data_IF_102806624303
#
_entry.id   IF_102806624303
#
_cell.length_a   1.000
_cell.length_b   1.000
_cell.length_c   1.000
_cell.angle_alpha   90.00
_cell.angle_beta   90.00
_cell.angle_gamma   90.00
#
_symmetry.space_group_name_H-M   'P 1'
#
loop_
_entity.id
_entity.type
_entity.pdbx_description
1 polymer ?
#
# COMPACT_ATOMS: atom_id res chain seq x y z
N UNK A 1 61.64 13.38 -22.17
CA UNK A 1 61.91 14.53 -21.16
C UNK A 1 60.74 14.09 -19.90
N UNK A 2 61.43 13.31 -18.94
CA UNK A 2 61.53 13.34 -17.89
C UNK A 2 61.04 14.61 -16.86
N UNK A 3 60.69 14.20 -15.64
CA UNK A 3 61.06 13.23 -14.14
C UNK A 3 59.62 13.17 -13.61
N UNK A 4 59.32 11.74 -13.57
CA UNK A 4 59.19 11.14 -11.89
C UNK A 4 59.15 11.76 -10.58
N UNK A 5 58.33 11.12 -9.69
CA UNK A 5 58.06 11.45 -8.15
C UNK A 5 57.47 10.60 -7.32
N UNK A 6 57.84 9.56 -6.90
CA UNK A 6 56.84 8.61 -6.50
C UNK A 6 57.33 9.00 -4.61
N UNK A 7 56.59 8.08 -3.89
CA UNK A 7 57.00 7.82 -2.38
C UNK A 7 56.05 7.43 -1.80
N UNK A 8 56.49 5.87 -1.54
CA UNK A 8 55.74 5.13 -0.61
C UNK A 8 56.43 5.23 0.55
N UNK A 9 55.51 4.89 1.68
CA UNK A 9 56.24 4.26 3.08
C UNK A 9 55.64 3.66 3.88
N UNK A 10 55.66 2.41 4.02
CA UNK A 10 55.03 1.32 5.34
C UNK A 10 55.29 1.50 6.69
N UNK A 11 54.62 0.72 7.61
CA UNK A 11 54.70 0.07 8.30
C UNK A 11 53.90 -0.79 9.57
N UNK A 12 54.02 -2.04 10.03
CA UNK A 12 54.15 -2.46 11.09
C UNK A 12 53.31 -3.34 11.71
N UNK A 13 52.82 -4.85 12.10
CA UNK A 13 52.17 -5.47 12.72
C UNK A 13 52.11 -5.31 14.47
N UNK A 14 50.95 -6.00 14.50
CA UNK A 14 50.90 -6.77 15.99
C UNK A 14 49.42 -7.06 16.43
N UNK A 15 49.29 -8.53 16.64
CA UNK A 15 49.22 -9.56 16.88
C UNK A 15 48.92 -9.67 18.15
N UNK A 16 47.75 -10.25 18.33
CA UNK A 16 47.06 -10.92 19.61
C UNK A 16 46.40 -12.35 19.31
N UNK A 17 47.21 -13.34 19.67
CA UNK A 17 46.11 -14.91 20.12
C UNK A 17 45.14 -14.58 21.48
N UNK A 18 44.28 -15.38 21.71
CA UNK A 18 43.76 -16.29 22.78
C UNK A 18 42.63 -16.59 22.58
N UNK A 19 43.31 -18.23 22.04
CA UNK A 19 42.37 -19.20 22.43
C UNK A 19 41.10 -19.26 23.59
N UNK A 20 40.39 -19.54 23.40
CA UNK A 20 39.81 -21.05 24.48
C UNK A 20 38.20 -20.87 24.53
N UNK A 21 37.61 -22.15 24.28
CA UNK A 21 36.08 -22.32 24.15
C UNK A 21 35.24 -22.78 25.68
N UNK A 22 33.68 -22.55 26.02
CA UNK A 22 33.33 -23.31 26.73
C UNK A 22 31.85 -23.76 26.55
N UNK A 23 31.12 -24.68 26.20
CA UNK A 23 29.69 -25.57 25.86
C UNK A 23 29.29 -25.53 27.54
N UNK A 24 28.35 -25.16 27.47
CA UNK A 24 27.33 -25.75 28.13
C UNK A 24 25.75 -26.33 27.51
N UNK A 25 25.59 -27.70 27.75
CA UNK A 25 24.04 -27.93 27.07
C UNK A 25 23.50 -27.67 28.16
N UNK A 26 21.26 -27.39 28.02
CA UNK A 26 20.59 -27.55 29.13
C UNK A 26 20.33 -27.87 29.50
N UNK A 27 19.64 -27.87 30.87
CA UNK A 27 19.15 -28.61 31.91
C UNK A 27 17.48 -28.41 31.47
N UNK A 28 16.64 -29.39 31.46
CA UNK A 28 15.22 -29.81 31.14
C UNK A 28 14.42 -29.61 32.36
N UNK A 29 13.59 -28.71 32.91
CA UNK A 29 12.52 -29.07 33.57
C UNK A 29 11.19 -29.50 33.70
N UNK A 30 10.06 -30.47 34.21
CA UNK A 30 9.42 -30.85 33.99
C UNK A 30 8.91 -30.00 35.31
N UNK A 31 7.55 -29.80 35.02
CA UNK A 31 6.86 -28.96 35.90
C UNK A 31 5.40 -29.39 35.45
N UNK A 32 4.38 -30.69 36.45
CA UNK A 32 3.10 -30.87 37.12
C UNK A 32 2.03 -29.59 36.81
N UNK A 33 0.65 -30.34 36.46
CA UNK A 33 -0.23 -29.80 36.32
C UNK A 33 -1.18 -29.51 37.71
N UNK A 34 -1.60 -28.75 37.99
CA UNK A 34 -3.16 -29.09 38.85
C UNK A 34 -4.64 -27.64 38.86
N UNK A 35 -5.65 -28.21 38.37
CA UNK A 35 -6.68 -27.50 39.22
C UNK A 35 -7.18 -26.31 38.38
N UNK A 36 -8.49 -26.65 37.79
CA UNK A 36 -9.45 -25.94 36.98
C UNK A 36 -10.72 -25.29 38.00
N UNK A 37 -11.08 -23.99 37.65
CA UNK A 37 -12.36 -23.15 37.76
C UNK A 37 -12.49 -23.01 36.69
N UNK A 38 -14.20 -23.29 37.08
CA UNK A 38 -15.92 -23.39 35.84
C UNK A 38 -15.67 -22.16 35.83
N UNK A 39 -15.41 -20.88 35.24
CA UNK A 39 -16.35 -19.51 35.05
C UNK A 39 -17.31 -19.60 33.38
N UNK A 40 -18.24 -19.19 34.25
CA UNK A 40 -19.36 -18.97 33.03
C UNK A 40 -19.31 -18.00 32.09
N UNK A 41 -18.82 -18.77 30.82
CA UNK A 41 -18.65 -18.71 29.49
C UNK A 41 -19.95 -17.57 28.90
N UNK A 42 -18.93 -15.77 29.12
CA UNK A 42 -19.53 -14.96 28.30
C UNK A 42 -19.21 -14.66 26.93
N UNK A 43 -20.80 -15.00 26.73
CA UNK A 43 -20.74 -15.15 25.34
C UNK A 43 -20.20 -13.40 24.48
N UNK A 44 -18.77 -13.17 24.45
CA UNK A 44 -18.66 -11.83 24.03
C UNK A 44 -19.16 -11.69 22.41
N UNK A 45 -19.93 -10.79 22.29
CA UNK A 45 -20.70 -10.11 21.58
C UNK A 45 -19.77 -9.15 20.56
N UNK A 46 -19.36 -9.61 19.55
CA UNK A 46 -18.12 -9.05 18.62
C UNK A 46 -18.50 -7.46 19.06
N UNK A 47 -17.98 -6.49 19.79
CA UNK A 47 -17.36 -4.95 19.68
C UNK A 47 -17.77 -4.22 18.17
N UNK A 48 -18.93 -3.73 18.07
CA UNK A 48 -18.71 -3.38 16.83
C UNK A 48 -17.12 -1.50 17.41
N UNK A 49 -16.21 -1.68 16.50
CA UNK A 49 -15.01 -0.85 16.59
C UNK A 49 -15.94 0.61 15.90
N UNK A 50 -15.01 1.52 16.47
CA UNK A 50 -14.89 2.79 16.09
C UNK A 50 -15.17 3.43 14.70
N UNK A 51 -13.57 2.37 14.37
CA UNK A 51 -13.32 2.41 12.61
C UNK A 51 -13.83 2.05 11.68
N UNK A 52 -14.87 0.70 12.22
CA UNK A 52 -15.59 -0.04 11.14
C UNK A 52 -16.74 1.37 11.29
N UNK A 53 -17.11 2.03 12.18
CA UNK A 53 -18.37 3.07 12.01
C UNK A 53 -17.80 4.44 11.08
N UNK A 54 -16.55 4.71 11.25
CA UNK A 54 -16.06 5.49 10.67
C UNK A 54 -15.81 5.50 9.11
N UNK A 55 -15.34 4.12 8.61
CA UNK A 55 -15.26 3.76 7.13
C UNK A 55 -16.49 3.53 6.21
N UNK A 56 -17.95 3.09 7.23
CA UNK A 56 -18.85 3.03 6.91
C UNK A 56 -19.90 4.72 6.84
N UNK A 57 -19.32 5.83 7.32
CA UNK A 57 -19.40 7.14 7.01
C UNK A 57 -18.96 7.69 5.69
N UNK A 58 -17.69 7.39 6.29
CA UNK A 58 -16.88 7.54 4.55
C UNK A 58 -17.68 7.07 3.26
N UNK A 59 -17.86 5.27 3.45
CA UNK A 59 -18.84 5.53 2.11
C UNK A 59 -19.92 6.06 1.89
N UNK A 60 -21.03 6.60 3.09
CA UNK A 60 -21.86 7.01 3.02
C UNK A 60 -22.12 8.56 2.78
N UNK A 61 -20.88 8.83 2.62
CA UNK A 61 -20.76 10.38 2.31
C UNK A 61 -20.47 10.57 0.98
N UNK A 62 -19.77 9.82 0.04
CA UNK A 62 -18.84 9.68 -0.94
C UNK A 62 -20.03 9.36 -2.14
N UNK A 63 -21.34 8.92 -1.26
CA UNK A 63 -22.27 9.12 -2.56
C UNK A 63 -23.19 9.98 -1.72
N UNK A 64 -24.80 10.09 -2.42
CA UNK A 64 -25.88 11.46 -1.98
C UNK A 64 -25.92 12.15 -0.40
N UNK A 65 -25.30 10.95 0.22
CA UNK A 65 -25.54 11.25 1.97
C UNK A 65 -26.07 10.72 2.44
N UNK A 66 -27.14 11.53 3.18
CA UNK A 66 -28.56 11.84 3.37
C UNK A 66 -29.81 12.33 2.35
N UNK A 67 -29.17 12.66 1.43
CA UNK A 67 -30.31 13.15 0.37
C UNK A 67 -31.00 11.73 -0.17
N UNK A 68 -30.20 10.73 -0.08
CA UNK A 68 -31.13 9.69 -0.55
C UNK A 68 -30.68 8.54 1.11
N UNK A 69 -31.44 9.01 2.06
CA UNK A 69 -31.78 8.11 3.27
C UNK A 69 -31.71 6.62 3.00
N UNK A 70 -32.65 5.81 1.71
CA UNK A 70 -32.63 4.90 1.75
C UNK A 70 -30.74 3.86 1.51
N UNK A 71 -29.94 4.78 1.44
CA UNK A 71 -28.99 3.96 1.52
C UNK A 71 -28.50 3.88 3.00
N UNK A 72 -28.86 3.99 3.89
CA UNK A 72 -28.28 3.76 5.54
C UNK A 72 -28.57 2.29 5.63
N UNK A 73 -29.71 1.68 5.19
CA UNK A 73 -29.61 0.19 5.66
C UNK A 73 -28.07 -0.59 4.99
N UNK A 74 -27.92 -0.22 3.93
CA UNK A 74 -27.24 -1.09 2.80
C UNK A 74 -25.39 -0.61 3.38
N UNK A 75 -25.20 0.78 3.80
CA UNK A 75 -23.94 1.65 4.26
C UNK A 75 -23.79 0.56 5.67
N UNK A 76 -24.58 0.79 6.60
CA UNK A 76 -24.34 1.17 8.21
C UNK A 76 -24.11 -0.62 8.38
N UNK A 77 -23.12 -1.02 9.38
CA UNK A 77 -23.08 -2.72 9.76
C UNK A 77 -24.57 -2.84 10.66
N UNK A 78 -24.76 -4.16 10.06
CA UNK A 78 -25.56 -4.45 10.93
C UNK A 78 -26.28 -4.47 13.13
N UNK A 79 -25.23 -4.60 13.23
CA UNK A 79 -24.91 -4.33 14.56
C UNK A 79 -24.80 -2.48 15.12
N UNK A 80 -24.51 -1.48 14.07
CA UNK A 80 -24.82 -0.37 14.61
C UNK A 80 -26.24 -0.18 13.89
N UNK A 81 -26.93 -0.65 12.73
CA UNK A 81 -28.24 -0.22 12.75
C UNK A 81 -29.02 -0.60 13.91
N UNK A 82 -28.97 -2.02 14.70
CA UNK A 82 -29.81 -2.52 15.26
C UNK A 82 -29.82 -1.44 16.66
N UNK A 83 -28.85 -1.37 17.04
CA UNK A 83 -28.13 -0.43 17.87
C UNK A 83 -28.98 1.00 18.02
N UNK A 84 -28.52 1.70 16.85
CA UNK A 84 -29.24 3.20 16.21
C UNK A 84 -31.03 2.74 16.41
N UNK A 85 -31.36 1.88 16.33
CA UNK A 85 -32.65 1.27 15.98
C UNK A 85 -33.59 1.38 17.17
N UNK A 86 -32.78 0.90 18.35
CA UNK A 86 -33.19 0.49 19.72
C UNK A 86 -33.59 -0.98 19.55
N UNK A 87 -33.69 -1.42 18.87
CA UNK A 87 -34.13 -2.88 18.90
C UNK A 87 -35.90 -2.64 18.24
N UNK A 88 -36.10 -1.75 17.75
CA UNK A 88 -37.78 -0.98 17.53
C UNK A 88 -38.42 -1.95 16.32
N UNK A 89 -37.09 -2.39 15.07
CA UNK A 89 -37.48 -3.02 14.08
C UNK A 89 -37.60 -3.98 14.19
N UNK A 90 -38.35 -4.43 13.38
CA UNK A 90 -38.66 -5.97 13.26
C UNK A 90 -38.27 -6.22 11.70
N UNK A 91 -38.38 -5.54 10.36
CA UNK A 91 -37.72 -5.87 9.37
C UNK A 91 -36.70 -4.76 8.69
N UNK A 92 -35.45 -5.59 8.35
CA UNK A 92 -34.37 -4.90 7.94
C UNK A 92 -35.03 -3.84 6.87
N UNK A 93 -34.37 -2.95 6.27
CA UNK A 93 -34.50 -1.66 5.00
C UNK A 93 -36.28 -1.36 5.05
N UNK A 94 -36.96 -1.44 6.78
CA UNK A 94 -38.40 -0.82 6.49
C UNK A 94 -38.04 0.23 6.02
N UNK A 95 -39.07 1.38 5.73
CA UNK A 95 -39.18 2.89 6.09
C UNK A 95 -38.92 3.36 7.74
N UNK A 96 -40.10 2.42 8.31
CA UNK A 96 -39.45 2.82 9.92
C UNK A 96 -37.96 2.42 10.38
N UNK A 97 -37.45 1.58 9.90
CA UNK A 97 -35.79 1.71 10.15
C UNK A 97 -35.15 2.77 9.51
N UNK A 98 -35.53 3.49 8.29
CA UNK A 98 -34.72 4.25 7.69
C UNK A 98 -35.05 5.85 8.48
N UNK A 99 -36.16 6.04 9.06
CA UNK A 99 -36.43 6.86 9.84
C UNK A 99 -35.77 7.05 11.00
N UNK A 100 -35.60 5.99 11.88
CA UNK A 100 -34.96 6.32 13.03
C UNK A 100 -33.43 5.97 12.79
N UNK A 101 -32.90 5.87 12.12
CA UNK A 101 -31.32 5.78 11.66
C UNK A 101 -31.36 7.25 11.13
N UNK A 102 -32.20 8.01 10.37
CA UNK A 102 -31.98 8.80 10.10
C UNK A 102 -31.94 9.90 11.34
N UNK A 103 -33.08 9.45 12.22
CA UNK A 103 -33.18 10.71 13.48
C UNK A 103 -31.86 10.56 14.38
N UNK A 104 -31.78 9.16 14.79
CA UNK A 104 -30.16 8.89 15.42
C UNK A 104 -29.57 9.91 14.88
N UNK A 105 -29.15 9.59 13.51
CA UNK A 105 -28.27 10.57 12.88
C UNK A 105 -27.95 11.93 13.07
N UNK A 106 -29.22 12.36 12.54
CA UNK A 106 -29.42 13.82 12.65
C UNK A 106 -28.90 14.46 14.49
N UNK A 107 -29.57 13.29 15.17
CA UNK A 107 -29.02 14.09 16.64
C UNK A 107 -27.42 13.56 16.91
N UNK A 108 -26.94 12.87 16.70
CA UNK A 108 -25.12 12.92 16.52
C UNK A 108 -24.93 14.06 16.18
N UNK A 109 -25.72 14.55 14.52
CA UNK A 109 -24.93 15.74 14.26
C UNK A 109 -25.02 17.16 15.36
N UNK A 110 -26.26 17.04 15.36
CA UNK A 110 -26.52 17.83 16.53
C UNK A 110 -25.63 18.32 17.50
N UNK A 111 -24.82 16.91 18.22
CA UNK A 111 -24.23 17.34 19.04
C UNK A 111 -23.02 17.69 18.88
N UNK A 112 -22.33 18.03 17.97
CA UNK A 112 -21.28 18.06 17.50
C UNK A 112 -20.89 19.93 17.45
N UNK A 113 -20.01 20.21 17.83
CA UNK A 113 -19.55 21.49 17.02
C UNK A 113 -19.89 22.08 16.15
N UNK A 114 -20.01 23.37 16.59
CA UNK A 114 -20.55 24.24 15.31
C UNK A 114 -19.48 24.21 14.43
N UNK A 115 -18.24 23.95 14.08
CA UNK A 115 -17.17 24.19 12.95
C UNK A 115 -17.41 22.28 12.51
N UNK A 116 -17.62 21.37 13.05
CA UNK A 116 -17.51 19.86 12.89
C UNK A 116 -19.38 19.80 12.36
N UNK A 117 -20.13 19.78 12.81
CA UNK A 117 -21.24 20.43 12.73
C UNK A 117 -21.48 20.63 11.11
N UNK A 118 -20.84 21.69 10.70
CA UNK A 118 -21.24 22.23 9.26
C UNK A 118 -20.67 21.43 8.67
N UNK A 119 -19.12 20.99 8.72
CA UNK A 119 -18.65 19.70 7.65
C UNK A 119 -19.80 19.15 7.59
N UNK A 120 -19.75 18.22 8.55
CA UNK A 120 -20.64 17.02 8.05
C UNK A 120 -21.90 17.46 7.66
N UNK A 121 -23.10 18.47 7.77
CA UNK A 121 -24.00 18.67 7.47
C UNK A 121 -23.63 19.05 5.88
N UNK A 122 -22.41 19.42 4.97
CA UNK A 122 -22.08 19.66 3.59
C UNK A 122 -22.13 17.88 3.35
N UNK A 123 -20.92 17.66 3.86
CA UNK A 123 -20.45 16.28 3.37
C UNK A 123 -21.63 14.95 3.16
N UNK A 124 -22.74 15.17 4.07
CA UNK A 124 -24.09 14.24 4.15
C UNK A 124 -25.17 15.04 4.02
N UNK A 125 -25.03 16.02 2.45
CA UNK A 125 -26.17 16.54 1.91
C UNK A 125 -27.45 17.42 2.38
N UNK A 126 -27.20 17.49 4.23
CA UNK A 126 -27.92 18.23 5.15
C UNK A 126 -28.44 19.69 4.78
N UNK A 127 -27.15 20.63 4.27
CA UNK A 127 -27.62 21.78 4.07
C UNK A 127 -27.73 22.29 2.87
N UNK A 128 -28.88 22.46 2.55
CA UNK A 128 -29.55 23.45 1.41
C UNK A 128 -28.43 24.14 0.32
N UNK A 129 -27.75 25.11 0.92
CA UNK A 129 -26.66 25.57 0.45
C UNK A 129 -25.73 25.11 -0.37
N UNK A 130 -25.27 23.93 0.09
CA UNK A 130 -24.61 22.82 -0.28
C UNK A 130 -24.56 21.87 -0.87
N UNK A 131 -26.28 21.69 -1.54
CA UNK A 131 -26.56 20.77 -1.86
C UNK A 131 -26.05 19.91 -3.41
N UNK A 132 -24.84 19.16 -3.60
CA UNK A 132 -24.21 18.93 -4.89
C UNK A 132 -24.42 17.08 -5.07
N UNK A 133 -23.84 17.06 -6.30
CA UNK A 133 -23.89 15.53 -6.23
C UNK A 133 -22.83 14.65 -6.03
N UNK A 134 -21.92 15.40 -5.83
CA UNK A 134 -20.62 14.69 -5.41
C UNK A 134 -20.12 15.06 -4.37
N UNK A 135 -18.94 14.44 -3.34
CA UNK A 135 -18.58 14.96 -2.43
C UNK A 135 -17.67 16.42 -2.44
N UNK A 136 -16.89 16.07 -3.72
CA UNK A 136 -15.60 17.32 -4.27
C UNK A 136 -16.38 18.48 -4.39
N UNK A 137 -17.75 18.70 -4.74
CA UNK A 137 -17.96 19.84 -5.27
C UNK A 137 -18.89 20.18 -3.67
N UNK A 138 -19.09 19.62 -3.05
CA UNK A 138 -20.04 20.38 -1.64
C UNK A 138 -18.77 20.32 -1.05
N UNK A 139 -17.72 19.87 -0.50
CA UNK A 139 -16.76 20.44 0.33
C UNK A 139 -15.95 21.68 -0.63
N UNK A 140 -16.04 21.77 -1.44
CA UNK A 140 -15.77 23.12 -2.86
C UNK A 140 -16.46 24.05 -2.44
N UNK A 141 -17.46 23.94 -2.33
CA UNK A 141 -18.91 25.02 -2.47
C UNK A 141 -18.56 25.63 -0.86
N UNK A 142 -18.34 24.93 0.48
CA UNK A 142 -18.15 24.93 1.59
C UNK A 142 -17.03 26.05 1.96
N UNK A 143 -15.72 25.56 1.25
CA UNK A 143 -14.51 25.94 0.92
C UNK A 143 -14.73 27.46 0.27
N UNK A 144 -15.01 27.77 -0.60
CA UNK A 144 -15.77 29.02 -1.20
C UNK A 144 -15.95 29.69 -0.47
N UNK A 145 -17.47 29.36 0.43
CA UNK A 145 -17.93 30.54 2.02
C UNK A 145 -16.88 30.58 2.66
N UNK A 146 -16.34 29.94 2.91
CA UNK A 146 -15.85 29.79 4.05
C UNK A 146 -14.13 30.83 4.17
N UNK A 147 -13.98 30.81 2.38
CA UNK A 147 -12.96 31.57 2.37
C UNK A 147 -11.75 31.05 2.79
N UNK A 148 -11.32 29.74 2.90
CA UNK A 148 -10.45 28.82 2.80
C UNK A 148 -10.25 27.74 1.68
N UNK A 149 -8.48 27.17 1.30
CA UNK A 149 -8.38 26.39 0.83
C UNK A 149 -9.68 24.75 1.13
N UNK A 150 -9.67 24.36 -0.48
CA UNK A 150 -10.36 22.66 -0.03
C UNK A 150 -10.25 22.10 0.80
N UNK A 151 -8.79 21.82 0.73
CA UNK A 151 -7.99 20.62 1.93
C UNK A 151 -8.06 21.37 3.37
N UNK A 152 -8.35 22.09 3.63
CA UNK A 152 -8.81 22.57 4.84
C UNK A 152 -9.83 22.26 5.63
N UNK A 153 -11.04 22.52 4.52
CA UNK A 153 -12.23 21.66 4.87
C UNK A 153 -12.25 20.03 4.95
N UNK A 154 -11.42 19.87 4.20
CA UNK A 154 -11.00 17.76 3.88
C UNK A 154 -10.79 17.65 5.09
N UNK A 155 -10.15 18.31 5.88
CA UNK A 155 -9.15 17.77 6.91
C UNK A 155 -10.00 18.01 8.50
N UNK A 156 -10.77 19.26 8.35
CA UNK A 156 -11.82 19.70 8.97
C UNK A 156 -12.97 17.97 9.29
N UNK A 157 -13.72 18.04 7.80
CA UNK A 157 -14.51 16.99 7.60
C UNK A 157 -14.13 15.67 8.58
N UNK A 158 -13.01 15.07 8.03
CA UNK A 158 -12.04 14.00 8.58
C UNK A 158 -12.26 13.81 10.19
N UNK A 159 -11.93 14.79 10.56
CA UNK A 159 -11.87 15.34 12.17
C UNK A 159 -12.95 14.92 12.75
N UNK A 160 -14.42 15.45 11.95
CA UNK A 160 -15.64 15.57 12.66
C UNK A 160 -16.17 14.37 12.39
N UNK A 161 -15.86 13.73 11.03
CA UNK A 161 -16.62 12.25 11.01
C UNK A 161 -16.09 11.31 12.56
N UNK A 162 -14.75 11.22 12.97
CA UNK A 162 -14.23 10.91 13.81
C UNK A 162 -15.24 11.02 15.61
N UNK A 163 -15.06 12.30 15.48
CA UNK A 163 -16.36 12.50 16.76
C UNK A 163 -17.67 12.15 16.53
N UNK A 164 -18.61 11.63 15.04
CA UNK A 164 -19.14 11.66 14.79
C UNK A 164 -19.37 9.88 14.67
N UNK A 165 -18.54 9.10 14.89
CA UNK A 165 -18.35 7.97 15.05
C UNK A 165 -18.33 7.22 15.96
N UNK A 166 -17.78 8.20 17.02
CA UNK A 166 -17.74 8.20 18.77
C UNK A 166 -18.88 8.19 19.65
N UNK A 167 -19.99 9.45 18.50
CA UNK A 167 -21.55 10.14 19.14
C UNK A 167 -22.34 9.05 19.07
N UNK A 168 -22.02 8.43 17.21
CA UNK A 168 -23.57 7.41 17.26
C UNK A 168 -23.08 6.39 17.86
N UNK A 169 -22.06 5.59 18.29
CA UNK A 169 -21.30 4.80 19.68
C UNK A 169 -22.26 5.33 20.42
N UNK A 170 -22.05 6.44 21.31
CA UNK A 170 -22.49 6.92 22.76
C UNK A 170 -23.53 6.92 22.80
N UNK A 171 -24.33 7.48 22.19
CA UNK A 171 -25.52 8.19 21.81
C UNK A 171 -26.83 7.20 21.87
N UNK A 172 -26.25 5.96 21.32
CA UNK A 172 -27.30 4.46 21.95
C UNK A 172 -28.72 4.80 22.99
N UNK A 173 -30.07 4.67 22.98
CA UNK A 173 -30.27 4.26 24.24
C UNK A 173 -29.42 3.11 24.89
N UNK A 174 -29.28 3.49 26.41
CA UNK A 174 -28.50 2.86 26.91
C UNK A 174 -29.44 1.90 27.51
N UNK A 175 -29.05 0.19 26.61
CA UNK A 175 -29.58 -0.46 26.56
C UNK A 175 -29.83 -1.34 28.64
N UNK A 176 -31.08 -1.20 28.95
CA UNK A 176 -31.38 -1.53 30.26
C UNK A 176 -30.97 -2.73 29.73
N UNK A 177 -30.64 -3.70 31.19
CA UNK A 177 -29.52 -5.37 30.98
C UNK A 177 -30.81 -6.03 31.01
N UNK A 178 -31.19 -6.84 29.65
CA UNK A 178 -32.23 -7.44 29.72
C UNK A 178 -31.09 -8.86 29.61
N UNK A 179 -31.64 -9.58 30.64
CA UNK A 179 -31.15 -10.79 31.08
C UNK A 179 -32.05 -11.81 30.11
N UNK A 180 -30.74 -12.46 29.49
CA UNK A 180 -31.59 -13.39 28.30
C UNK A 180 -31.18 -14.60 28.36
N UNK A 181 -32.25 -15.32 29.16
CA UNK A 181 -32.04 -16.47 29.23
C UNK A 181 -31.45 -17.49 28.70
N UNK A 182 -30.00 -17.93 28.40
CA UNK A 182 -29.92 -19.38 27.29
C UNK A 182 -30.26 -20.67 27.26
N UNK A 183 -30.94 -21.39 26.25
CA UNK A 183 -31.09 -22.65 26.27
C UNK A 183 -29.84 -23.72 26.23
N UNK A 184 -29.83 -24.78 26.21
CA UNK A 184 -29.03 -25.78 26.77
C UNK A 184 -28.38 -26.65 25.98
N UNK A 185 -26.93 -26.43 26.24
CA UNK A 185 -25.68 -27.10 25.41
C UNK A 185 -26.03 -28.44 24.84
N UNK A 186 -25.37 -28.48 23.41
CA UNK A 186 -25.07 -29.75 23.25
C UNK A 186 -22.99 -29.83 23.13
N UNK A 187 -22.59 -30.96 23.51
CA UNK A 187 -21.45 -30.67 23.80
C UNK A 187 -20.33 -31.59 22.48
N UNK A 188 -19.49 -30.44 22.07
CA UNK A 188 -18.03 -31.39 21.27
C UNK A 188 -16.91 -31.07 22.10
N UNK A 189 -16.34 -31.96 21.54
CA UNK A 189 -14.82 -31.94 22.54
C UNK A 189 -13.66 -31.25 21.80
N UNK A 190 -13.19 -30.10 22.95
CA UNK A 190 -12.03 -29.19 22.88
C UNK A 190 -10.67 -30.72 22.04
N UNK A 191 -10.40 -29.38 21.09
CA UNK A 191 -9.33 -29.79 20.77
C UNK A 191 -8.45 -28.28 21.14
N UNK A 192 -7.18 -28.89 22.07
CA UNK A 192 -6.07 -27.84 22.50
C UNK A 192 -5.44 -26.62 21.19
N UNK A 193 -5.67 -25.29 21.52
CA UNK A 193 -5.48 -24.40 20.55
C UNK A 193 -4.42 -23.37 21.86
N UNK A 194 -3.32 -23.79 21.32
CA UNK A 194 -2.04 -22.77 21.21
C UNK A 194 -3.05 -21.17 20.53
N UNK A 195 -2.35 -20.12 20.51
CA UNK A 195 -2.99 -19.24 19.48
C UNK A 195 -2.32 -19.31 18.69
N UNK A 196 -2.82 -20.05 17.65
CA UNK A 196 -2.15 -19.99 15.91
C UNK A 196 -2.23 -18.44 15.81
N UNK A 197 -0.97 -18.14 15.58
CA UNK A 197 -0.58 -16.76 14.63
C UNK A 197 -1.44 -17.62 13.22
N UNK A 198 -2.75 -16.80 13.05
CA UNK A 198 -3.56 -17.13 11.84
C UNK A 198 -2.87 -16.05 11.15
N UNK A 199 -1.20 -15.81 10.72
CA UNK A 199 -0.68 -15.29 9.69
C UNK A 199 -1.52 -15.64 8.17
N UNK A 200 -2.33 -14.77 7.94
CA UNK A 200 -2.64 -14.72 6.49
C UNK A 200 -2.16 -15.74 5.53
N UNK A 201 -2.34 -16.86 5.07
CA UNK A 201 -1.53 -17.75 4.28
C UNK A 201 -0.55 -17.02 3.34
N UNK A 202 -1.19 -15.66 2.76
CA UNK A 202 -0.37 -15.41 1.65
C UNK A 202 1.11 -14.78 2.01
N UNK A 203 0.97 -14.77 3.59
CA UNK A 203 2.09 -13.59 4.07
C UNK A 203 3.71 -14.63 3.99
N UNK A 204 3.12 -15.84 4.22
CA UNK A 204 4.62 -16.41 3.69
C UNK A 204 5.15 -16.44 2.02
N UNK A 205 4.05 -16.76 1.35
CA UNK A 205 4.56 -16.62 0.09
C UNK A 205 5.14 -14.96 -0.22
N UNK A 206 4.70 -13.95 0.23
CA UNK A 206 5.29 -12.66 -0.24
C UNK A 206 6.65 -12.63 0.73
N UNK A 207 7.11 -13.24 2.16
CA UNK A 207 8.22 -13.33 2.66
C UNK A 207 8.97 -13.94 1.85
N UNK A 208 8.87 -15.05 1.48
CA UNK A 208 9.40 -15.82 0.69
C UNK A 208 10.01 -15.15 -0.29
N UNK A 209 9.40 -14.80 -1.34
CA UNK A 209 9.40 -13.79 -2.31
C UNK A 209 10.24 -12.73 -1.98
N UNK A 210 9.74 -12.06 -1.56
CA UNK A 210 10.88 -10.70 -1.18
C UNK A 210 12.18 -11.10 -0.44
N UNK A 211 12.18 -12.47 0.09
CA UNK A 211 13.40 -12.44 0.84
C UNK A 211 12.85 -11.88 2.50
N UNK A 212 12.21 -12.32 2.92
CA UNK A 212 12.06 -11.62 4.06
C UNK A 212 11.97 -12.28 5.73
N UNK A 213 13.46 -13.21 5.66
CA UNK A 213 13.71 -14.24 6.60
C UNK A 213 14.00 -13.16 7.61
N UNK A 214 13.98 -14.24 8.92
CA UNK A 214 13.72 -13.65 10.21
C UNK A 214 15.83 -13.08 10.17
N UNK A 215 15.45 -11.95 10.95
CA UNK A 215 16.80 -11.26 11.37
C UNK A 215 17.28 -10.40 9.64
N UNK A 216 16.83 -10.57 8.49
CA UNK A 216 16.95 -9.98 7.25
C UNK A 216 17.32 -8.69 7.03
N UNK A 217 18.22 -8.11 6.85
CA UNK A 217 18.63 -6.93 6.65
C UNK A 217 18.55 -6.30 5.13
N UNK A 218 17.41 -5.49 4.69
CA UNK A 218 16.35 -5.18 3.91
C UNK A 218 17.32 -3.36 3.36
N UNK A 219 17.90 -2.98 2.45
CA UNK A 219 17.94 -1.58 2.24
C UNK A 219 17.26 -1.18 1.12
N UNK A 220 16.60 -0.12 1.52
CA UNK A 220 15.80 0.35 -0.01
C UNK A 220 16.65 1.79 -0.45
N UNK A 221 17.11 1.88 -1.55
CA UNK A 221 17.67 3.21 -2.24
C UNK A 221 16.41 3.71 -3.09
N UNK A 222 15.82 4.37 -2.68
CA UNK A 222 15.06 5.51 -3.74
C UNK A 222 15.54 6.84 -4.07
N UNK A 223 15.17 6.88 -5.38
CA UNK A 223 15.89 7.78 -6.00
C UNK A 223 15.47 8.90 -5.49
N UNK A 224 16.21 9.65 -6.11
CA UNK A 224 16.52 11.76 -4.88
C UNK A 224 16.31 12.47 -6.08
N UNK A 225 15.88 13.42 -5.87
CA UNK A 225 15.57 14.87 -7.06
C UNK A 225 16.64 15.38 -7.02
N UNK A 226 17.18 15.54 -8.14
CA UNK A 226 18.63 16.89 -8.40
C UNK A 226 18.80 17.63 -7.59
N UNK A 227 19.97 18.21 -7.56
CA UNK A 227 19.95 19.35 -6.45
C UNK A 227 19.36 20.93 -6.37
N UNK A 228 19.27 20.95 -7.97
CA UNK A 228 18.94 22.01 -8.43
C UNK A 228 17.15 22.03 -9.11
N UNK A 229 16.92 21.16 -8.66
CA UNK A 229 15.22 20.61 -8.73
C UNK A 229 14.63 20.73 -7.31
N UNK A 230 15.58 20.34 -6.14
CA UNK A 230 14.65 19.97 -5.29
C UNK A 230 14.44 21.51 -4.14
N UNK A 231 13.40 20.98 -3.27
CA UNK A 231 12.91 22.02 -2.53
C UNK A 231 14.27 22.61 -1.77
N UNK A 232 13.92 24.09 -1.22
CA UNK A 232 15.53 24.05 -0.45
C UNK A 232 15.40 23.59 0.98
N UNK A 233 14.36 23.11 1.54
CA UNK A 233 14.13 22.50 2.73
C UNK A 233 14.40 21.08 2.99
N UNK A 234 15.11 20.76 1.69
CA UNK A 234 15.51 18.95 1.44
C UNK A 234 17.46 19.20 1.67
N UNK A 235 17.89 20.34 2.19
CA UNK A 235 19.42 20.93 2.18
C UNK A 235 19.30 20.79 3.81
N UNK A 236 19.95 19.70 4.41
CA UNK A 236 20.74 19.17 5.55
C UNK A 236 20.87 20.99 6.03
N UNK A 237 21.66 21.92 5.47
CA UNK A 237 21.90 23.03 5.96
C UNK A 237 20.69 23.82 6.04
N UNK A 238 18.97 23.43 6.10
CA UNK A 238 18.38 24.55 6.32
C UNK A 238 18.08 24.60 7.48
N UNK A 239 16.86 25.08 8.40
CA UNK A 239 16.67 24.88 9.58
C UNK A 239 15.81 24.05 10.17
N UNK A 240 14.18 24.04 8.73
CA UNK A 240 13.34 23.34 8.84
C UNK A 240 13.68 21.72 7.70
N UNK A 241 15.17 21.66 7.68
CA UNK A 241 15.23 20.22 7.14
C UNK A 241 14.31 18.69 7.49
N UNK A 242 14.01 18.78 6.04
CA UNK A 242 13.17 17.44 5.49
C UNK A 242 13.80 16.57 5.18
N UNK A 243 14.59 15.36 5.35
CA UNK A 243 15.35 14.23 4.95
C UNK A 243 14.60 13.80 3.78
N UNK A 244 13.05 13.32 4.14
CA UNK A 244 12.39 13.01 3.06
C UNK A 244 11.76 13.84 1.68
N UNK A 245 12.10 14.88 2.27
CA UNK A 245 11.88 15.78 0.65
C UNK A 245 12.64 15.92 -0.47
N UNK A 246 13.45 15.40 -0.39
CA UNK A 246 14.71 14.71 -1.11
C UNK A 246 14.19 13.77 -2.14
N UNK A 247 13.48 12.59 -2.02
CA UNK A 247 13.05 11.20 -2.75
C UNK A 247 12.09 11.90 -3.63
N UNK A 248 12.70 11.67 -4.77
CA UNK A 248 11.37 11.60 -5.84
C UNK A 248 10.34 10.39 -6.20
N UNK A 249 10.54 9.18 -5.17
CA UNK A 249 9.33 8.33 -5.41
C UNK A 249 8.80 8.14 -4.14
N UNK A 250 8.77 8.73 -3.53
CA UNK A 250 8.33 9.17 -1.86
C UNK A 250 7.07 8.23 -1.49
N UNK A 251 6.63 7.82 -2.32
CA UNK A 251 4.93 7.20 -2.52
C UNK A 251 5.36 5.84 -2.21
N UNK A 252 6.40 5.38 -3.27
CA UNK A 252 6.55 4.09 -3.06
C UNK A 252 7.88 3.49 -1.98
N UNK A 253 8.55 4.11 -1.76
CA UNK A 253 9.01 4.62 -0.29
C UNK A 253 8.35 4.31 1.01
N UNK A 254 7.92 4.64 1.04
CA UNK A 254 6.87 4.76 2.23
C UNK A 254 6.09 3.53 2.42
N UNK A 255 5.26 3.00 0.78
CA UNK A 255 4.42 2.06 1.01
C UNK A 255 5.27 0.78 1.33
N UNK A 256 6.66 0.46 0.50
CA UNK A 256 7.29 -0.80 0.76
C UNK A 256 7.99 -0.59 2.49
N UNK A 257 8.23 0.19 3.16
CA UNK A 257 8.58 0.51 4.11
C UNK A 257 7.72 0.25 5.36
N UNK A 258 6.56 0.15 4.81
CA UNK A 258 5.19 0.13 5.74
C UNK A 258 4.40 -1.55 5.54
N UNK A 259 4.67 -2.36 4.20
CA UNK A 259 4.26 -3.57 3.74
C UNK A 259 5.30 -4.48 4.13
N UNK A 260 6.65 -4.04 4.27
CA UNK A 260 7.65 -5.39 4.72
C UNK A 260 7.89 -5.00 6.66
N UNK A 261 7.80 -4.03 7.21
CA UNK A 261 6.92 -3.85 8.20
C UNK A 261 6.26 -4.49 8.98
N UNK A 262 4.84 -4.52 8.23
CA UNK A 262 3.83 -5.45 8.64
C UNK A 262 3.78 -6.94 8.39
N UNK A 263 4.58 -7.29 7.00
CA UNK A 263 4.98 -8.86 6.94
C UNK A 263 5.99 -9.02 7.53
N UNK A 264 6.65 -8.93 8.00
CA UNK A 264 7.89 -9.24 8.79
C UNK A 264 8.62 -8.16 9.95
N UNK A 265 8.09 -8.10 10.82
CA UNK A 265 8.37 -6.94 12.00
C UNK A 265 9.86 -7.36 12.53
N UNK A 266 10.39 -8.72 12.32
CA UNK A 266 11.75 -8.88 12.84
C UNK A 266 12.96 -8.25 11.56
N UNK A 267 12.46 -8.11 10.94
CA UNK A 267 13.39 -7.82 9.51
C UNK A 267 13.73 -6.35 9.90
N UNK A 268 15.73 -5.89 9.66
CA UNK A 268 16.06 -3.99 9.67
C UNK A 268 15.62 -3.93 8.26
N UNK A 269 15.12 -2.47 8.33
CA UNK A 269 14.73 -1.43 7.13
C UNK A 269 15.38 -0.81 7.19
N UNK A 270 16.21 -0.33 6.21
CA UNK A 270 16.56 1.22 6.37
C UNK A 270 16.56 1.61 4.35
N UNK A 271 16.23 2.83 4.93
CA UNK A 271 16.20 4.05 3.27
C UNK A 271 17.00 4.92 3.16
N UNK A 272 17.71 4.80 2.00
CA UNK A 272 18.66 6.08 1.70
C UNK A 272 18.30 6.54 0.22
N UNK A 273 18.99 8.09 0.24
CA UNK A 273 18.88 8.35 -1.13
C UNK A 273 20.10 8.00 -1.81
N UNK A 274 20.55 7.70 -3.20
CA UNK A 274 21.66 7.34 -3.94
C UNK A 274 22.57 8.17 -2.98
N UNK A 275 22.27 9.14 -3.05
CA UNK A 275 23.76 10.02 -2.43
C UNK A 275 23.91 9.49 -0.95
N UNK A 276 23.09 8.86 -0.17
CA UNK A 276 23.86 7.97 1.20
C UNK A 276 24.00 6.92 0.99
N UNK A 277 23.85 5.82 0.22
CA UNK A 277 24.32 4.56 -0.13
C UNK A 277 25.53 4.37 -0.60
N UNK A 278 26.42 3.91 0.91
CA UNK A 278 28.13 3.36 0.72
C UNK A 278 27.96 2.41 1.47
N UNK A 279 29.11 1.45 0.90
CA UNK A 279 29.64 0.61 1.54
C UNK A 279 29.04 -0.11 2.61
N UNK A 280 27.37 -0.50 2.01
CA UNK A 280 26.54 -1.38 2.79
C UNK A 280 26.37 -2.93 2.79
N UNK A 281 26.58 -3.79 3.61
CA UNK A 281 25.77 -5.03 3.25
C UNK A 281 24.83 -5.60 4.08
N UNK A 282 23.99 -5.58 2.60
CA UNK A 282 22.36 -5.85 2.64
C UNK A 282 22.13 -7.48 2.35
N UNK A 283 21.13 -7.86 2.81
CA UNK A 283 20.52 -9.22 2.34
C UNK A 283 19.70 -8.88 0.96
N UNK A 284 18.84 -7.85 1.07
CA UNK A 284 17.90 -7.39 0.12
C UNK A 284 18.42 -6.12 -0.27
N UNK A 285 18.49 -5.56 -1.40
CA UNK A 285 18.43 -4.63 -1.57
C UNK A 285 17.58 -3.93 -2.68
N UNK A 286 16.35 -2.80 -2.34
CA UNK A 286 15.56 -2.80 -3.07
C UNK A 286 15.92 -1.20 -3.79
N UNK A 287 16.04 -1.40 -4.93
CA UNK A 287 15.98 0.13 -5.84
C UNK A 287 14.99 0.20 -5.98
N UNK A 288 14.37 2.26 -5.83
CA UNK A 288 13.45 2.78 -5.91
C UNK A 288 13.15 3.43 -7.35
N UNK A 289 12.59 4.25 -8.44
CA UNK A 289 12.89 4.72 -9.23
C UNK A 289 13.29 4.47 -10.61
N UNK A 290 13.32 5.72 -11.67
CA UNK A 290 14.16 4.97 -12.66
C UNK A 290 15.43 5.95 -12.67
N UNK A 291 16.35 5.34 -13.78
CA UNK A 291 17.57 5.63 -13.81
C UNK A 291 18.13 7.55 -13.88
N UNK A 292 17.15 7.96 -14.86
CA UNK A 292 17.59 9.55 -14.53
C UNK A 292 17.77 9.70 -13.16
N UNK A 293 16.88 9.64 -11.84
CA UNK A 293 17.55 10.23 -10.58
C UNK A 293 17.62 8.91 -9.80
N UNK A 294 17.87 7.77 -10.35
CA UNK A 294 18.99 6.86 -8.96
C UNK A 294 20.41 6.53 -9.87
N UNK A 295 21.06 7.38 -9.28
CA UNK A 295 22.75 6.49 -9.61
C UNK A 295 23.14 5.33 -9.34
N UNK A 296 22.12 4.11 -8.12
CA UNK A 296 22.38 3.02 -7.67
C UNK A 296 21.62 2.04 -9.23
N UNK A 297 20.50 2.10 -9.50
CA UNK A 297 19.94 1.67 -10.46
C UNK A 297 20.56 1.95 -11.88
N UNK A 298 20.92 3.01 -12.34
CA UNK A 298 22.60 3.10 -13.09
C UNK A 298 23.55 1.83 -13.25
N UNK A 299 23.64 1.43 -12.16
CA UNK A 299 25.28 0.29 -11.48
C UNK A 299 24.42 -0.55 -12.29
N UNK A 300 23.33 -0.96 -12.46
CA UNK A 300 22.79 -2.28 -12.89
C UNK A 300 22.31 -2.62 -14.29
N UNK A 301 22.00 -1.12 -14.78
CA UNK A 301 21.52 -1.28 -16.51
C UNK A 301 22.50 -1.77 -17.78
N UNK A 302 23.55 -1.91 -17.32
CA UNK A 302 24.57 -3.04 -18.17
C UNK A 302 24.49 -4.63 -17.75
N UNK A 303 23.71 -4.71 -17.05
CA UNK A 303 22.81 -6.24 -16.80
C UNK A 303 21.03 -6.57 -17.09
N UNK A 304 20.89 -5.67 -17.87
CA UNK A 304 19.50 -5.72 -18.05
C UNK A 304 19.23 -5.49 -19.70
N UNK A 305 17.87 -6.23 -19.55
CA UNK A 305 17.55 -6.20 -21.09
C UNK A 305 17.20 -5.32 -21.91
N UNK A 306 16.67 -4.38 -21.24
CA UNK A 306 16.17 -2.78 -21.32
C UNK A 306 16.68 -1.54 -20.85
N UNK A 307 16.14 -0.82 -21.23
CA UNK A 307 16.61 0.49 -20.60
C UNK A 307 15.56 1.78 -20.78
N UNK A 308 15.21 2.69 -19.86
CA UNK A 308 14.38 3.93 -20.10
C UNK A 308 15.54 5.18 -20.71
N UNK A 309 14.58 5.06 -22.15
CA UNK A 309 15.30 6.16 -23.19
C UNK A 309 14.99 7.34 -22.60
N UNK A 310 16.23 8.21 -22.30
CA UNK A 310 16.35 9.43 -21.93
C UNK A 310 15.69 10.60 -22.66
N UNK A 311 14.74 11.39 -22.09
CA UNK A 311 14.34 12.69 -22.71
C UNK A 311 14.27 13.85 -21.97
N UNK A 312 14.07 15.21 -22.83
CA UNK A 312 14.16 16.54 -22.34
C UNK A 312 13.38 15.94 -21.03
N UNK A 313 14.05 17.33 -19.46
CA UNK A 313 12.82 17.38 -19.07
C UNK A 313 11.40 17.71 -18.80
N UNK A 314 10.48 16.96 -18.50
CA UNK A 314 9.46 17.12 -18.86
C UNK A 314 8.00 16.03 -20.18
N UNK A 315 9.34 15.57 -20.81
CA UNK A 315 9.30 14.21 -21.51
C UNK A 315 8.87 12.86 -20.64
N UNK A 316 8.50 12.00 -21.08
CA UNK A 316 8.16 10.93 -20.95
C UNK A 316 9.69 9.67 -21.42
N UNK A 317 9.93 8.97 -20.15
CA UNK A 317 10.87 8.04 -20.75
C UNK A 317 11.02 7.32 -21.07
N UNK A 318 10.65 6.53 -22.02
CA UNK A 318 10.09 5.13 -22.77
C UNK A 318 10.81 4.16 -22.39
N UNK A 319 10.25 3.01 -22.35
CA UNK A 319 11.20 1.63 -21.68
C UNK A 319 11.15 1.13 -23.12
N UNK A 320 12.65 0.84 -23.54
CA UNK A 320 13.25 0.39 -24.69
C UNK A 320 13.75 -0.78 -24.27
N UNK A 321 13.33 -2.15 -25.35
CA UNK A 321 13.86 -3.67 -25.07
C UNK A 321 14.71 -3.85 -26.27
N UNK A 322 15.80 -3.49 -26.37
CA UNK A 322 16.28 -4.14 -27.81
C UNK A 322 16.36 -5.51 -28.73
N UNK A 323 16.47 -6.22 -27.68
CA UNK A 323 16.53 -7.91 -27.79
C UNK A 323 15.02 -8.37 -28.17
N UNK A 324 14.16 -7.05 -28.28
CA UNK A 324 12.57 -7.43 -28.78
C UNK A 324 12.30 -6.76 -29.97
N UNK A 325 13.42 -7.17 -31.37
CA UNK A 325 13.17 -5.72 -32.43
C UNK A 325 13.00 -4.40 -31.95
N UNK A 326 13.52 -3.67 -31.01
CA UNK A 326 13.55 -2.47 -30.36
C UNK A 326 12.27 -2.43 -29.71
N UNK A 327 11.25 -2.77 -29.25
CA UNK A 327 10.07 -2.68 -28.63
C UNK A 327 10.51 -1.27 -27.46
N UNK A 328 9.03 -0.60 -27.77
CA UNK A 328 8.99 0.60 -27.05
C UNK A 328 7.68 0.61 -26.76
N UNK A 329 8.05 1.11 -25.05
CA UNK A 329 6.72 1.27 -24.56
C UNK A 329 6.52 2.31 -23.57
N UNK A 330 5.11 3.26 -23.82
CA UNK A 330 5.68 4.38 -22.91
C UNK A 330 4.30 4.22 -22.05
N UNK A 331 4.08 5.33 -20.96
CA UNK A 331 2.56 5.56 -20.52
C UNK A 331 1.77 6.15 -21.49
N UNK A 332 0.52 5.90 -20.95
CA UNK A 332 -0.53 6.69 -21.62
C UNK A 332 -1.70 7.53 -21.19
N UNK A 333 -1.80 8.60 -21.54
CA UNK A 333 -2.58 10.00 -21.02
C UNK A 333 -3.73 9.99 -22.02
N UNK A 334 -4.81 10.58 -21.49
CA UNK A 334 -5.84 11.12 -22.03
C UNK A 334 -5.69 12.25 -23.33
N UNK A 335 -6.26 12.71 -23.60
CA UNK A 335 -6.79 13.78 -24.88
C UNK A 335 -6.61 15.29 -24.35
N UNK A 336 -6.55 15.25 -23.01
CA UNK A 336 -6.65 16.26 -21.78
C UNK A 336 -5.18 16.17 -20.97
N UNK A 337 -4.28 15.57 -21.36
CA UNK A 337 -3.21 15.30 -20.79
C UNK A 337 -2.98 14.80 -19.52
N UNK A 338 -4.22 14.14 -19.17
CA UNK A 338 -4.06 13.39 -17.82
C UNK A 338 -3.33 12.06 -17.83
N UNK A 339 -2.92 11.50 -16.73
CA UNK A 339 -2.29 9.72 -16.70
C UNK A 339 -3.28 9.10 -16.56
N UNK A 340 -3.96 8.31 -17.36
CA UNK A 340 -4.44 7.07 -17.57
C UNK A 340 -3.70 5.76 -17.01
N UNK A 341 -2.40 5.70 -17.35
CA UNK A 341 -1.78 4.17 -17.52
C UNK A 341 -0.20 4.21 -17.62
N UNK A 342 0.64 4.02 -16.58
CA UNK A 342 1.98 3.97 -16.66
C UNK A 342 2.62 1.91 -16.72
N UNK A 343 3.64 2.17 -17.32
CA UNK A 343 4.12 1.01 -17.05
C UNK A 343 4.77 0.72 -16.27
N UNK A 344 4.68 -0.84 -14.91
CA UNK A 344 5.03 -1.50 -13.82
C UNK A 344 6.45 -2.02 -14.02
N UNK A 345 7.63 -1.57 -14.16
CA UNK A 345 8.76 -2.90 -14.57
C UNK A 345 9.30 -3.18 -12.88
N UNK A 346 9.38 -4.81 -13.13
CA UNK A 346 10.09 -4.87 -11.92
C UNK A 346 11.13 -5.30 -12.14
N UNK A 347 12.23 -5.61 -11.66
CA UNK A 347 13.39 -6.97 -12.08
C UNK A 347 13.49 -7.45 -10.67
N UNK A 348 14.61 -8.84 -10.74
CA UNK A 348 14.88 -9.37 -10.08
C UNK A 348 16.39 -9.90 -10.27
N UNK A 349 17.42 -9.28 -9.73
CA UNK A 349 18.12 -10.29 -9.95
C UNK A 349 19.19 -10.57 -8.48
N UNK A 350 20.19 -11.85 -8.81
CA UNK A 350 21.18 -12.76 -7.49
C UNK A 350 22.52 -12.14 -7.67
N UNK A 351 23.27 -11.44 -7.23
CA UNK A 351 24.35 -10.83 -7.06
C UNK A 351 25.15 -12.29 -6.52
N UNK A 352 26.88 -12.55 -7.00
CA UNK A 352 27.51 -13.32 -6.63
C UNK A 352 27.31 -13.60 -5.06
N UNK A 353 27.75 -12.37 -4.18
CA UNK A 353 28.04 -12.23 -3.02
C UNK A 353 26.13 -12.79 -1.96
N UNK A 354 25.40 -13.52 -3.08
CA UNK A 354 24.29 -13.94 -2.35
C UNK A 354 22.94 -12.80 -2.25
N UNK A 355 23.27 -11.69 -2.35
CA UNK A 355 22.62 -10.11 -2.24
C UNK A 355 21.21 -10.43 -3.08
N UNK A 356 20.08 -10.55 -2.89
CA UNK A 356 19.06 -10.03 -3.82
C UNK A 356 18.99 -8.86 -3.99
N UNK A 357 18.76 -8.36 -5.31
CA UNK A 357 18.55 -6.96 -5.63
C UNK A 357 17.18 -7.17 -6.28
N UNK A 358 16.31 -5.61 -5.93
CA UNK A 358 14.98 -5.84 -6.50
C UNK A 358 15.07 -4.41 -7.34
N UNK A 359 14.57 -4.32 -8.21
CA UNK A 359 14.50 -2.97 -9.30
C UNK A 359 13.47 -2.13 -9.36
N UNK A 360 12.48 -1.54 -9.08
CA UNK A 360 11.39 -1.02 -9.18
C UNK A 360 11.21 0.34 -9.93
N UNK A 361 10.75 0.17 -11.49
CA UNK A 361 10.91 1.24 -12.13
C UNK A 361 9.67 1.77 -12.77
N UNK A 362 9.37 2.32 -13.70
CA UNK A 362 8.51 2.89 -13.90
C UNK A 362 8.61 4.10 -15.30
N UNK A 363 7.75 4.45 -15.84
CA UNK A 363 8.10 5.68 -17.13
C UNK A 363 7.72 6.91 -16.03
N UNK A 364 7.15 7.18 -15.69
CA UNK A 364 6.53 7.82 -14.16
C UNK A 364 6.52 7.45 -12.64
N UNK A 365 6.16 7.95 -11.71
CA UNK A 365 6.12 8.16 -10.50
C UNK A 365 5.39 6.35 -10.07
N UNK A 366 3.95 6.46 -11.25
CA UNK A 366 2.63 5.67 -10.88
C UNK A 366 3.16 4.55 -11.39
N UNK A 367 4.18 4.07 -11.98
CA UNK A 367 4.82 2.89 -12.62
C UNK A 367 5.19 2.11 -11.71
N UNK A 368 6.22 2.80 -11.45
CA UNK A 368 7.27 3.06 -10.02
C UNK A 368 6.76 2.07 -8.96
N UNK A 369 5.58 3.25 -8.40
CA UNK A 369 4.13 2.49 -7.36
C UNK A 369 3.35 1.11 -7.80
N UNK A 370 3.35 1.03 -9.09
CA UNK A 370 2.49 0.19 -9.51
C UNK A 370 3.60 -1.03 -9.54
N UNK A 371 4.90 -1.15 -9.98
CA UNK A 371 5.61 -2.45 -9.87
C UNK A 371 5.98 -3.11 -8.02
N UNK A 372 5.62 -2.13 -7.22
CA UNK A 372 5.77 -2.81 -5.73
C UNK A 372 4.47 -2.76 -5.46
N UNK A 373 3.56 -2.21 -5.84
CA UNK A 373 2.03 -2.77 -5.91
C UNK A 373 1.08 -4.49 -6.07
N UNK A 374 1.86 -4.41 -7.85
CA UNK A 374 1.64 -5.59 -7.99
C UNK A 374 2.05 -6.97 -7.53
N UNK A 375 2.83 -6.54 -6.54
CA UNK A 375 3.75 -7.76 -5.78
C UNK A 375 3.59 -7.49 -4.28
N UNK A 376 3.21 -6.67 -4.11
CA UNK A 376 2.79 -6.50 -1.91
C UNK A 376 1.79 -6.46 -1.73
N UNK A 377 0.73 -5.86 -2.74
CA UNK A 377 -1.07 -5.58 -2.41
C UNK A 377 -1.50 -6.94 -2.02
N UNK A 378 -1.47 -7.07 -0.52
CA UNK A 378 -2.70 -8.27 -0.20
C UNK A 378 -2.44 -9.66 -0.55
N UNK A 379 -3.32 -10.21 -0.86
CA UNK A 379 -3.66 -11.21 -1.45
C UNK A 379 -3.29 -11.69 -3.12
N UNK A 380 -3.56 -10.61 -4.11
CA UNK A 380 -3.24 -9.71 -5.40
C UNK A 380 -1.74 -10.46 -5.29
N UNK A 381 -1.44 -9.43 -4.07
CA UNK A 381 0.65 -9.58 -4.62
C UNK A 381 1.00 -11.20 -4.18
N UNK A 382 0.64 -11.74 -3.41
CA UNK A 382 0.96 -12.92 -3.08
C UNK A 382 0.12 -13.80 -4.27
N UNK A 383 -0.59 -14.22 -4.98
CA UNK A 383 -0.91 -14.75 -6.28
C UNK A 383 0.16 -14.44 -7.61
N UNK A 384 0.19 -12.75 -7.86
CA UNK A 384 1.13 -12.53 -8.49
C UNK A 384 2.75 -13.09 -8.17
N UNK A 385 2.95 -12.89 -7.03
CA UNK A 385 4.37 -13.60 -6.47
C UNK A 385 4.41 -15.23 -7.31
N UNK A 386 3.28 -15.47 -6.45
CA UNK A 386 3.14 -17.04 -7.26
C UNK A 386 3.18 -17.48 -8.56
N UNK A 387 2.59 -16.84 -9.16
CA UNK A 387 2.25 -16.67 -11.02
C UNK A 387 3.78 -16.59 -11.20
N UNK A 388 4.61 -15.79 -10.86
CA UNK A 388 6.30 -15.06 -11.43
C UNK A 388 6.64 -16.27 -10.74
N UNK A 389 6.99 -17.09 -9.71
CA UNK A 389 7.71 -18.12 -8.99
C UNK A 389 7.47 -19.09 -9.95
N UNK A 390 5.92 -20.10 -9.89
CA UNK A 390 5.61 -20.87 -10.79
C UNK A 390 6.41 -20.69 -12.50
N UNK A 391 6.11 -19.76 -13.24
CA UNK A 391 6.93 -19.56 -14.25
C UNK A 391 8.91 -19.22 -14.44
N UNK A 392 9.36 -18.82 -13.72
CA UNK A 392 11.00 -18.70 -13.35
C UNK A 392 11.35 -18.72 -11.96
N UNK A 393 10.51 -19.62 -10.75
CA UNK A 393 11.32 -19.88 -10.30
C UNK A 393 11.92 -19.35 -9.27
N UNK A 394 13.72 -19.85 -8.87
CA UNK A 394 14.44 -18.47 -8.19
C UNK A 394 15.35 -18.08 -9.25
N UNK A 395 14.96 -17.95 -10.86
CA UNK A 395 15.94 -17.50 -11.79
C UNK A 395 15.77 -15.62 -11.63
N UNK A 396 16.64 -14.85 -12.44
CA UNK A 396 16.81 -13.50 -12.56
C UNK A 396 15.50 -13.08 -13.36
N UNK A 397 14.82 -12.08 -12.94
CA UNK A 397 13.98 -11.70 -14.38
C UNK A 397 13.58 -10.33 -14.33
N UNK A 398 13.02 -9.85 -15.19
CA UNK A 398 12.39 -8.86 -15.63
C UNK A 398 10.97 -8.98 -15.89
N UNK A 399 10.00 -7.75 -15.53
CA UNK A 399 8.34 -8.12 -15.55
C UNK A 399 7.86 -6.68 -15.74
N UNK A 400 7.20 -6.66 -16.63
CA UNK A 400 6.52 -5.48 -17.48
C UNK A 400 4.84 -5.70 -17.19
N UNK A 401 4.32 -5.18 -16.46
CA UNK A 401 2.88 -4.81 -16.61
C UNK A 401 2.26 -3.91 -16.94
N UNK A 402 1.01 -3.24 -16.50
CA UNK A 402 0.36 -2.30 -16.70
C UNK A 402 -0.04 -1.60 -14.96
N UNK A 403 0.63 0.06 -14.96
CA UNK A 403 -0.39 0.36 -13.63
C UNK A 403 -1.33 1.37 -13.92
N UNK A 404 -2.79 1.44 -13.67
CA UNK A 404 -3.50 2.19 -13.71
C UNK A 404 -3.98 3.54 -13.08
N UNK A 405 -4.34 4.20 -13.39
CA UNK A 405 -5.56 5.35 -12.68
C UNK A 405 -6.64 5.16 -12.55
N UNK A 406 -7.40 5.00 -11.47
CA UNK A 406 -8.87 4.82 -11.86
C UNK A 406 -9.06 5.71 -10.51
N UNK A 407 -9.96 6.67 -10.89
CA UNK A 407 -10.25 7.38 -9.77
C UNK A 407 -9.61 7.80 -8.67
N UNK A 408 -8.53 8.53 -9.11
CA UNK A 408 -6.75 8.37 -7.97
C UNK A 408 -6.35 7.55 -7.56
N UNK A 409 -7.01 6.30 -7.63
CA UNK A 409 -6.43 5.49 -6.99
C UNK A 409 -5.88 4.74 -7.88
N UNK A 410 -4.20 4.02 -7.80
CA UNK A 410 -3.59 3.11 -8.36
C UNK A 410 -3.94 1.52 -8.44
N UNK A 411 -4.76 1.26 -9.95
CA UNK A 411 -4.67 -0.21 -9.83
C UNK A 411 -4.02 -1.34 -10.91
N UNK A 412 -3.63 -2.40 -10.27
CA UNK A 412 -2.47 -2.98 -10.52
C UNK A 412 -2.97 -4.41 -10.89
N UNK A 413 -2.38 -4.82 -12.09
CA UNK A 413 -2.53 -6.32 -12.33
C UNK A 413 -2.14 -7.38 -11.73
N UNK A 414 -4.02 -8.24 -11.09
CA UNK A 414 -3.45 -9.74 -11.02
C UNK A 414 -3.24 -10.24 -11.92
N UNK A 415 -1.82 -10.93 -11.82
CA UNK A 415 -0.98 -11.28 -12.67
C UNK A 415 -1.68 -12.94 -13.56
N UNK A 416 -2.42 -13.35 -12.45
CA UNK A 416 -3.71 -14.71 -12.78
C UNK A 416 -4.79 -14.70 -13.55
N UNK A 417 -5.15 -13.24 -13.82
CA UNK A 417 -6.21 -12.59 -14.08
C UNK A 417 -5.39 -11.98 -15.40
N UNK A 418 -4.92 -11.42 -15.87
CA UNK A 418 -4.28 -10.56 -16.97
C UNK A 418 -2.81 -10.46 -16.65
N UNK A 419 -2.47 -11.37 -17.65
CA UNK A 419 -0.68 -12.15 -17.41
C UNK A 419 0.01 -10.91 -18.20
N UNK A 420 1.42 -10.90 -17.82
CA UNK A 420 2.50 -9.52 -18.23
C UNK A 420 2.11 -9.42 -19.60
N UNK A 421 2.58 -7.82 -19.64
CA UNK A 421 3.36 -7.46 -20.40
C UNK A 421 4.24 -8.22 -21.20
N UNK A 422 5.64 -8.10 -20.39
CA UNK A 422 6.48 -8.98 -20.97
C UNK A 422 7.26 -9.60 -19.62
N UNK A 423 7.71 -11.30 -19.74
CA UNK A 423 7.60 -11.40 -18.72
C UNK A 423 9.35 -11.82 -19.37
N UNK A 424 10.54 -11.91 -18.58
CA UNK A 424 11.80 -12.05 -19.23
C UNK A 424 12.58 -13.09 -18.11
N UNK A 425 13.12 -13.78 -18.52
CA UNK A 425 14.16 -14.33 -17.13
C UNK A 425 15.57 -14.66 -17.52
N UNK A 426 16.48 -15.21 -16.97
CA UNK A 426 17.49 -15.75 -17.01
C UNK A 426 18.22 -16.85 -15.75
N UNK A 427 18.74 -17.79 -16.12
CA UNK A 427 19.41 -18.88 -15.25
C UNK A 427 20.84 -18.39 -15.33
N UNK A 428 21.61 -18.19 -13.88
CA UNK A 428 22.89 -17.25 -13.75
C UNK A 428 23.32 -16.41 -14.43
N UNK A 429 24.21 -16.50 -15.45
CA UNK A 429 24.99 -15.27 -15.98
C UNK A 429 24.44 -15.65 -17.58
N UNK A 430 23.64 -16.00 -17.99
CA UNK A 430 23.24 -16.42 -19.40
C UNK A 430 22.27 -15.33 -19.65
N UNK A 431 22.06 -15.16 -21.04
CA UNK A 431 21.15 -13.77 -21.31
C UNK A 431 19.58 -14.26 -21.44
N UNK A 432 19.00 -13.16 -21.06
CA UNK A 432 18.09 -12.88 -20.73
C UNK A 432 17.02 -13.74 -22.03
N UNK A 433 16.01 -14.11 -22.27
CA UNK A 433 15.27 -15.18 -22.68
C UNK A 433 13.79 -14.58 -22.37
N UNK A 434 12.79 -14.57 -23.53
CA UNK A 434 11.26 -14.26 -23.84
C UNK A 434 10.51 -15.24 -22.67
N UNK A 435 10.07 -15.47 -21.50
CA UNK A 435 8.87 -16.35 -21.34
C UNK A 435 7.59 -15.95 -21.72
N UNK A 436 7.28 -14.72 -21.67
CA UNK A 436 5.84 -13.91 -21.73
C UNK A 436 6.21 -13.29 -22.52
N UNK A 437 5.42 -12.76 -23.43
CA UNK A 437 5.35 -11.63 -24.36
C UNK A 437 3.82 -11.27 -25.13
N UNK A 438 3.10 -10.06 -24.01
CA UNK A 438 1.87 -10.08 -24.59
C UNK A 438 2.04 -8.30 -24.88
N UNK A 439 3.20 -8.09 -24.85
CA UNK A 439 3.14 -6.51 -25.73
C UNK A 439 2.79 -6.06 -26.62
N UNK A 440 1.90 -6.82 -27.82
CA UNK A 440 0.84 -6.51 -28.82
C UNK A 440 -0.19 -5.78 -28.47
N UNK A 441 -0.75 -6.69 -27.19
CA UNK A 441 -1.95 -6.14 -26.85
C UNK A 441 -1.46 -4.34 -26.05
N UNK A 442 -0.60 -4.21 -26.20
CA UNK A 442 0.08 -2.55 -25.31
C UNK A 442 -0.40 -1.58 -26.43
N UNK A 443 0.18 -2.36 -27.78
CA UNK A 443 0.77 -1.40 -28.51
C UNK A 443 -0.55 -1.55 -29.86
N UNK A 444 -1.94 -2.07 -29.55
CA UNK A 444 -2.92 -2.37 -30.06
C UNK A 444 -3.92 -1.26 -30.04
N UNK A 445 -3.97 -1.04 -28.50
CA UNK A 445 -4.75 -0.20 -28.06
C UNK A 445 -4.03 1.43 -27.97
N UNK A 446 -3.05 1.68 -28.23
CA UNK A 446 -2.21 2.89 -28.93
C UNK A 446 -2.70 3.40 -29.98
N UNK A 447 -3.22 2.70 -31.47
CA UNK A 447 -3.60 2.88 -32.13
C UNK A 447 -4.86 3.40 -32.64
N UNK A 448 -6.01 3.38 -31.58
CA UNK A 448 -7.12 3.97 -31.31
C UNK A 448 -8.25 4.16 -32.81
N UNK A 449 -8.73 3.27 -33.27
CA UNK A 449 -9.50 2.79 -34.37
C UNK A 449 -10.85 2.15 -33.89
N UNK A 450 -10.58 1.75 -32.37
CA UNK A 450 -11.93 1.20 -32.13
C UNK A 450 -11.92 1.56 -30.70
N UNK A 451 -12.61 2.84 -30.41
CA UNK A 451 -13.37 3.21 -28.62
C UNK A 451 -14.29 1.98 -28.64
N UNK A 452 -14.10 1.14 -28.00
CA UNK A 452 -15.12 0.14 -27.45
C UNK A 452 -16.33 1.03 -26.78
N UNK A 453 -17.00 1.25 -26.90
CA UNK A 453 -18.09 2.10 -25.99
C UNK A 453 -18.00 0.75 -25.03
N UNK A 454 -17.65 1.14 -23.88
CA UNK A 454 -18.11 0.03 -22.44
C UNK A 454 -19.49 1.10 -22.07
N UNK A 455 -20.52 0.41 -22.26
CA UNK A 455 -21.66 0.55 -21.96
C UNK A 455 -21.44 0.19 -20.32
N UNK A 456 -21.65 1.14 -19.43
CA UNK A 456 -22.21 0.86 -18.16
C UNK A 456 -23.39 1.04 -17.91
N UNK A 457 -24.62 0.14 -18.43
CA UNK A 457 -25.28 -0.45 -18.00
C UNK A 457 -25.38 -1.63 -16.90
N UNK A 458 -25.59 -1.18 -16.03
CA UNK A 458 -25.61 -1.93 -14.38
C UNK A 458 -26.30 -1.20 -13.04
#
# INVERSE_FOLDING_TARGET
MAVSGSLARPVKNAGHDHDRPGQQLPVSMVIDRLSGHILDAVVVIPSLSVDEVKESLKRLRQGHGLARPTALPTVLPELLRARLADGRVSEPASAQEVTLLVTAFRQAVEGLADDERLCVEVDFNLSAEHRYPTLTERQESLARQQRCAAKTVRRRADRALDTLAYMLLTNGPSTVTSTVRSPATISSPEQDRSPVDHGEPWGEDLRAFWRLSHGARIDIVCSEIPEDERPEYASPADRNYLRYAKFADLDTLIYLRTRFARLAPTVTIRDFAPSEYFDTQADVLVVVGGPPWNAKYREFLPRLPFFFEPHPLGADDPLVVPGMNGLVLGPRWTERNELLEDLAVFTRLTLAQGTTVFLLGGCLTLGVLGAARCLLEAERGARSSRYITEHVNDADFVLVTEARRIGGLTDVADLTRVPPLLLLARSNNEPFAVHVDNSDRYLQDQSGTEVHHIDHSC
#
